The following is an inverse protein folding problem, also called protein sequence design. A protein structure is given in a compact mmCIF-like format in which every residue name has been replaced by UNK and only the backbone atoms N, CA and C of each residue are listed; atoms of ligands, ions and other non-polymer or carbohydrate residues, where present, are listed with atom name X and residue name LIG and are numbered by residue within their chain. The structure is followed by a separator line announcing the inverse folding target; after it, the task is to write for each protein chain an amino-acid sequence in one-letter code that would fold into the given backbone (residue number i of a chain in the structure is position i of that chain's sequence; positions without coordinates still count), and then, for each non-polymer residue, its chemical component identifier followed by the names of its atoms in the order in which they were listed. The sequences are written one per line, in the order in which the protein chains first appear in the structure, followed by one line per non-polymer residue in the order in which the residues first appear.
data_IF_622469770307
#
_entry.id   IF_622469770307
#
_cell.length_a   1.000
_cell.length_b   1.000
_cell.length_c   1.000
_cell.angle_alpha   90.00
_cell.angle_beta   90.00
_cell.angle_gamma   90.00
#
_symmetry.space_group_name_H-M   'P 1'
#
loop_
_entity.id
_entity.type
_entity.pdbx_description
1 polymer ?
#
# COMPACT_ATOMS: atom_id res chain seq x y z
N UNK A 1 15.36 -23.65 0.05
CA UNK A 1 14.66 -22.43 -0.31
C UNK A 1 14.73 -21.00 0.65
N UNK A 2 14.52 -21.46 1.68
CA UNK A 2 14.06 -20.62 2.83
C UNK A 2 15.93 -19.52 3.01
N UNK A 3 16.77 -20.06 3.17
CA UNK A 3 18.49 -19.51 3.07
C UNK A 3 18.48 -19.01 1.91
N UNK A 4 18.22 -19.32 0.88
CA UNK A 4 18.31 -19.00 -0.47
C UNK A 4 17.61 -17.79 -0.81
N UNK A 5 16.20 -17.34 0.08
CA UNK A 5 15.14 -15.87 -0.26
C UNK A 5 16.35 -14.90 1.03
N UNK A 6 16.53 -15.29 2.20
CA UNK A 6 17.09 -14.60 3.06
C UNK A 6 18.85 -14.26 2.68
N UNK A 7 19.52 -14.93 1.47
CA UNK A 7 20.67 -14.24 1.14
C UNK A 7 20.29 -13.19 0.28
N UNK A 8 19.38 -13.46 -0.66
CA UNK A 8 18.78 -12.35 -2.07
C UNK A 8 18.45 -11.25 -1.58
N UNK A 9 17.30 -11.36 -0.48
CA UNK A 9 16.51 -10.54 -0.14
C UNK A 9 16.46 -9.92 1.02
N UNK A 10 17.42 -10.33 2.05
CA UNK A 10 17.63 -9.90 3.29
C UNK A 10 16.88 -10.24 4.54
N UNK A 11 17.01 -10.67 5.88
CA UNK A 11 16.22 -10.66 7.08
C UNK A 11 15.36 -10.74 7.17
N UNK A 12 14.44 -11.75 7.10
CA UNK A 12 13.12 -11.20 7.98
C UNK A 12 12.94 -9.82 8.71
N UNK A 13 12.07 -8.94 8.97
CA UNK A 13 11.90 -8.92 10.24
C UNK A 13 10.61 -9.50 10.59
N UNK A 14 9.41 -10.59 11.05
CA UNK A 14 8.81 -11.29 11.62
C UNK A 14 9.44 -11.97 12.48
N UNK A 15 8.97 -12.02 13.55
CA UNK A 15 9.33 -13.62 14.63
C UNK A 15 8.92 -14.62 13.97
N UNK A 16 9.59 -15.88 14.11
CA UNK A 16 8.58 -17.23 13.49
C UNK A 16 7.40 -17.41 13.79
N UNK A 17 7.15 -17.19 14.98
CA UNK A 17 5.37 -17.30 14.70
C UNK A 17 4.86 -16.39 14.52
N UNK A 18 4.99 -15.26 14.02
CA UNK A 18 4.57 -14.12 13.28
C UNK A 18 4.29 -14.66 12.09
N UNK A 19 5.44 -15.36 11.40
CA UNK A 19 5.46 -16.11 9.49
C UNK A 19 4.77 -17.08 9.91
N UNK A 20 5.05 -18.47 10.52
CA UNK A 20 3.96 -19.35 10.60
C UNK A 20 2.63 -18.86 10.45
N UNK A 21 2.40 -17.71 11.65
CA UNK A 21 0.53 -17.17 11.62
C UNK A 21 0.27 -16.62 9.89
N UNK A 22 0.73 -15.86 10.02
CA UNK A 22 1.07 -14.90 8.85
C UNK A 22 0.78 -16.17 7.44
N UNK A 23 1.56 -17.30 7.63
CA UNK A 23 1.46 -18.24 6.04
C UNK A 23 0.07 -19.05 6.42
N UNK A 24 -0.57 -19.51 7.52
CA UNK A 24 -1.46 -20.30 7.97
C UNK A 24 -2.55 -19.50 7.96
N UNK A 25 -2.70 -18.01 7.58
CA UNK A 25 -4.16 -17.08 7.65
C UNK A 25 -4.15 -17.23 6.17
N UNK A 26 -3.27 -16.81 5.29
CA UNK A 26 -2.81 -15.79 3.59
C UNK A 26 -2.92 -17.22 2.99
N UNK A 27 -1.82 -18.06 2.86
CA UNK A 27 -1.78 -19.34 2.11
C UNK A 27 -2.46 -20.31 2.32
N UNK A 28 -3.78 -20.57 2.02
CA UNK A 28 -4.52 -21.19 1.48
C UNK A 28 -5.18 -21.51 0.42
N UNK A 29 -6.50 -22.68 0.46
CA UNK A 29 -6.91 -23.05 -0.91
C UNK A 29 -5.87 -22.87 -2.21
N UNK A 30 -6.17 -22.00 -3.34
CA UNK A 30 -5.55 -22.02 -4.41
C UNK A 30 -3.74 -21.51 -3.77
N UNK A 31 -3.61 -20.99 -3.00
CA UNK A 31 -2.36 -20.50 -2.28
C UNK A 31 -1.29 -21.35 -1.11
N UNK A 32 -2.02 -22.30 -1.17
CA UNK A 32 -1.89 -23.59 0.11
C UNK A 32 -0.40 -24.44 0.24
N UNK A 33 0.23 -23.98 -1.01
CA UNK A 33 1.77 -24.88 -1.38
C UNK A 33 2.60 -23.23 -1.49
N UNK A 34 2.11 -22.17 -1.43
CA UNK A 34 3.16 -20.74 -1.24
C UNK A 34 3.28 -20.13 0.30
N UNK A 35 4.29 -20.18 0.58
CA UNK A 35 4.77 -19.20 1.43
C UNK A 35 5.18 -17.12 1.75
N UNK A 36 5.24 -16.82 2.34
CA UNK A 36 5.06 -15.51 2.35
C UNK A 36 6.61 -15.15 2.77
N UNK A 37 7.09 -14.00 2.61
CA UNK A 37 8.36 -13.71 3.41
C UNK A 37 8.21 -12.39 3.45
N UNK A 38 8.58 -11.62 4.44
CA UNK A 38 8.36 -10.82 4.83
C UNK A 38 9.95 -9.89 5.11
N UNK A 39 10.38 -8.55 4.49
CA UNK A 39 11.73 -7.84 4.29
C UNK A 39 11.55 -6.38 4.61
N UNK A 40 12.87 -5.82 4.73
CA UNK A 40 13.18 -4.48 5.00
C UNK A 40 14.27 -4.35 3.59
N UNK A 41 14.50 -5.15 2.98
CA UNK A 41 15.02 -5.48 1.47
C UNK A 41 17.09 -5.59 2.11
N UNK A 42 17.52 -6.18 1.25
CA UNK A 42 18.97 -6.99 1.54
C UNK A 42 19.86 -5.52 1.83
N UNK A 43 19.38 -4.10 1.47
CA UNK A 43 20.30 -2.89 1.80
C UNK A 43 20.20 -2.39 3.14
N UNK A 44 19.30 -3.08 4.17
CA UNK A 44 19.17 -2.82 5.25
C UNK A 44 19.44 -3.81 6.20
N UNK A 45 18.93 -4.95 6.34
CA UNK A 45 19.20 -6.16 6.53
C UNK A 45 19.92 -7.18 6.14
N UNK A 46 21.99 -7.09 5.57
CA UNK A 46 21.47 -8.39 4.69
C UNK A 46 22.17 -9.42 5.80
N UNK A 47 22.03 -10.67 5.20
CA UNK A 47 22.25 -11.76 5.68
C UNK A 47 23.75 -11.70 5.31
N UNK A 48 24.74 -12.15 4.03
CA UNK A 48 25.87 -11.35 3.67
C UNK A 48 25.78 -10.25 2.42
N UNK A 49 27.13 -9.56 2.16
CA UNK A 49 27.45 -9.05 1.40
C UNK A 49 27.72 -9.79 0.26
N UNK A 50 26.59 -10.04 -0.90
CA UNK A 50 27.42 -10.87 -2.16
C UNK A 50 26.98 -10.05 -2.94
N UNK A 51 26.66 -10.43 -4.56
CA UNK A 51 26.34 -9.97 -5.69
C UNK A 51 25.24 -9.06 -5.99
N UNK A 52 23.96 -9.99 -5.11
CA UNK A 52 22.53 -9.52 -4.72
C UNK A 52 22.68 -7.87 -4.21
N UNK A 53 23.38 -7.89 -3.16
CA UNK A 53 23.62 -7.17 -2.33
C UNK A 53 24.33 -5.71 -3.16
N UNK A 54 25.29 -6.10 -3.77
CA UNK A 54 26.07 -4.70 -4.71
C UNK A 54 25.09 -4.86 -5.99
N UNK A 55 24.12 -5.62 -6.54
CA UNK A 55 23.23 -4.84 -7.79
C UNK A 55 22.25 -4.49 -7.34
N UNK A 56 21.79 -4.63 -5.65
CA UNK A 56 20.60 -3.62 -4.97
C UNK A 56 21.44 -2.47 -5.12
N UNK A 57 22.77 -2.03 -4.58
CA UNK A 57 23.36 -1.01 -4.23
C UNK A 57 23.42 -0.57 -5.58
N UNK A 58 23.88 -0.48 -6.82
CA UNK A 58 24.14 -0.35 -8.38
C UNK A 58 22.50 0.20 -8.80
N UNK A 59 21.49 -0.30 -8.34
CA UNK A 59 20.04 0.04 -8.87
C UNK A 59 19.49 1.07 -7.98
N UNK A 60 19.34 1.40 -6.83
CA UNK A 60 19.53 2.42 -5.43
C UNK A 60 20.10 3.61 -6.43
N UNK A 61 21.32 3.79 -6.52
CA UNK A 61 22.01 4.60 -7.20
C UNK A 61 21.59 5.09 -8.45
N UNK A 62 21.35 4.22 -9.83
CA UNK A 62 20.37 4.29 -10.27
C UNK A 62 18.99 5.01 -10.58
N UNK A 63 18.25 4.52 -9.29
CA UNK A 63 16.61 5.34 -9.23
C UNK A 63 16.88 6.84 -8.32
N UNK A 64 18.57 6.89 -7.39
CA UNK A 64 18.85 8.55 -7.02
C UNK A 64 19.02 9.18 -8.22
N UNK A 65 20.12 8.74 -8.64
CA UNK A 65 20.36 9.44 -10.27
C UNK A 65 19.07 10.13 -10.67
N UNK A 66 18.66 9.14 -11.57
CA UNK A 66 16.85 9.69 -12.27
C UNK A 66 16.06 10.47 -11.19
N UNK A 67 16.09 10.56 -9.97
CA UNK A 67 15.25 11.65 -9.42
C UNK A 67 16.50 12.89 -9.20
N UNK A 68 17.65 12.90 -9.58
CA UNK A 68 17.93 14.38 -9.38
C UNK A 68 17.91 14.61 -10.73
N UNK A 69 17.84 14.11 -11.73
CA UNK A 69 17.88 14.59 -13.30
C UNK A 69 16.02 14.99 -13.43
N UNK A 70 15.86 14.31 -13.12
CA UNK A 70 14.15 14.46 -13.10
C UNK A 70 13.47 15.48 -11.44
N UNK A 71 14.08 16.16 -11.03
CA UNK A 71 13.88 16.34 -9.84
C UNK A 71 12.63 17.65 -10.11
N UNK A 72 12.60 18.66 -10.91
CA UNK A 72 12.08 19.80 -11.36
C UNK A 72 10.98 19.17 -11.64
N UNK A 73 10.52 18.11 -12.01
CA UNK A 73 9.10 17.41 -12.52
C UNK A 73 8.94 16.98 -11.72
N UNK A 74 9.78 15.73 -10.49
CA UNK A 74 9.17 15.28 -9.17
C UNK A 74 8.88 16.24 -8.19
N UNK A 75 9.17 17.29 -8.15
CA UNK A 75 8.91 18.47 -7.40
C UNK A 75 7.57 18.99 -7.97
N UNK A 76 7.22 19.04 -8.73
CA UNK A 76 6.26 19.95 -9.67
C UNK A 76 4.90 18.97 -9.28
N UNK A 77 5.18 17.37 -9.85
CA UNK A 77 4.28 16.33 -9.52
C UNK A 77 3.98 16.47 -7.78
N UNK A 78 4.68 16.12 -7.49
CA UNK A 78 4.28 16.26 -5.35
C UNK A 78 3.79 17.33 -5.16
N UNK A 79 3.73 18.10 -5.72
CA UNK A 79 3.22 19.98 -5.57
C UNK A 79 1.66 20.03 -5.99
N UNK A 80 1.20 19.33 -7.22
CA UNK A 80 0.68 19.11 -7.88
C UNK A 80 -0.94 18.07 -6.90
N UNK A 81 0.22 16.76 -6.77
CA UNK A 81 -0.96 15.67 -5.94
C UNK A 81 -1.04 16.28 -4.66
N UNK A 82 -0.54 16.44 -3.82
CA UNK A 82 -0.34 17.12 -2.49
C UNK A 82 -2.04 18.51 -2.53
N UNK A 83 -1.84 19.24 -3.72
CA UNK A 83 -3.02 19.88 -3.82
C UNK A 83 -4.49 19.41 -3.81
N UNK A 84 -3.66 18.21 -5.01
CA UNK A 84 -5.64 17.76 -5.46
C UNK A 84 -5.85 16.74 -4.39
N UNK A 85 -5.02 15.95 -3.22
CA UNK A 85 -5.20 15.46 -1.63
C UNK A 85 -6.08 16.45 -1.20
N UNK A 86 -5.35 17.67 -1.03
CA UNK A 86 -6.18 18.30 -0.24
C UNK A 86 -7.32 18.85 -0.38
N UNK A 87 -7.60 19.35 -1.76
CA UNK A 87 -8.79 19.56 -2.01
C UNK A 87 -9.99 18.33 -1.82
N UNK A 88 -9.52 17.20 -2.46
CA UNK A 88 -10.03 16.01 -2.13
C UNK A 88 -10.47 15.78 -0.55
N UNK A 89 -9.70 16.08 0.01
CA UNK A 89 -9.96 15.33 1.37
C UNK A 89 -10.92 16.39 2.12
N UNK A 90 -10.77 18.19 1.98
CA UNK A 90 -11.10 18.99 2.30
C UNK A 90 -12.90 18.65 1.94
N UNK A 91 -13.22 18.64 0.31
CA UNK A 91 -14.46 18.72 0.33
C UNK A 91 -15.04 17.47 0.96
N UNK A 92 -14.05 16.03 0.79
CA UNK A 92 -15.13 14.49 1.94
C UNK A 92 -14.95 14.78 3.37
N UNK A 93 -14.18 16.03 3.98
CA UNK A 93 -14.54 16.41 5.25
C UNK A 93 -16.16 17.33 5.25
N UNK A 94 -17.00 16.77 4.40
CA UNK A 94 -18.30 17.18 4.60
C UNK A 94 -18.45 17.21 6.41
N UNK A 95 -18.75 18.52 6.93
CA UNK A 95 -19.47 18.74 7.99
C UNK A 95 -20.74 17.40 8.03
N UNK A 96 -20.87 16.86 8.95
CA UNK A 96 -21.55 15.76 9.09
C UNK A 96 -22.68 16.70 10.43
N UNK A 97 -23.43 17.77 9.54
CA UNK A 97 -24.29 18.43 10.12
C UNK A 97 -25.55 16.99 11.30
N UNK A 98 -24.62 16.81 12.49
CA UNK A 98 -25.68 15.69 13.66
C UNK A 98 -26.52 16.53 13.91
N UNK A 99 -27.31 16.79 14.21
CA UNK A 99 -29.00 17.33 14.84
C UNK A 99 -28.41 16.76 16.32
N UNK A 100 -27.57 17.65 16.56
CA UNK A 100 -27.49 17.76 18.85
C UNK A 100 -28.59 18.61 19.81
N UNK A 101 -28.37 18.90 21.12
CA UNK A 101 -28.88 19.59 22.24
C UNK A 101 -27.95 20.59 21.96
N UNK A 102 -27.24 21.42 21.47
CA UNK A 102 -25.70 21.84 21.34
C UNK A 102 -25.47 22.39 19.88
N UNK A 103 -25.17 23.29 20.18
CA UNK A 103 -24.95 24.01 18.70
C UNK A 103 -25.57 25.34 18.08
N UNK A 104 -25.30 24.78 16.58
CA UNK A 104 -26.38 26.38 15.66
C UNK A 104 -27.69 25.94 15.92
N UNK A 105 -28.40 26.72 15.96
CA UNK A 105 -29.83 27.10 16.06
C UNK A 105 -30.32 27.01 14.65
N UNK A 106 -31.08 25.40 14.44
CA UNK A 106 -31.82 25.55 13.08
C UNK A 106 -33.62 25.83 13.16
N UNK A 107 -33.64 27.22 13.06
CA UNK A 107 -34.65 28.05 12.57
C UNK A 107 -35.94 27.47 12.18
N UNK A 108 -35.84 26.81 11.34
CA UNK A 108 -36.94 25.62 10.72
C UNK A 108 -37.53 24.62 11.82
N UNK A 109 -36.60 24.54 12.81
CA UNK A 109 -37.35 23.57 13.95
C UNK A 109 -38.07 24.39 15.08
N UNK A 110 -37.69 25.44 15.50
CA UNK A 110 -38.36 26.19 16.59
C UNK A 110 -39.41 25.79 16.95
N UNK A 111 -40.32 26.23 15.72
CA UNK A 111 -42.24 25.10 15.82
C UNK A 111 -41.71 24.18 16.65
N UNK A 112 -41.33 23.42 17.10
CA UNK A 112 -40.93 22.21 17.94
C UNK A 112 -41.16 22.19 19.56
N UNK A 113 -40.54 23.33 19.98
CA UNK A 113 -40.40 23.43 21.21
C UNK A 113 -41.60 23.59 21.99
N UNK A 114 -41.75 22.56 23.08
CA UNK A 114 -43.09 22.59 24.18
C UNK A 114 -43.91 21.51 23.40
N UNK A 115 -43.67 20.93 22.02
CA UNK A 115 -44.34 19.75 21.79
C UNK A 115 -43.77 19.00 21.17
N UNK A 116 -42.37 18.81 21.69
CA UNK A 116 -41.98 17.13 21.89
C UNK A 116 -41.09 17.27 22.72
N UNK A 117 -40.87 15.93 23.33
CA UNK A 117 -39.69 15.86 24.33
C UNK A 117 -38.46 15.84 23.89
N UNK A 118 -38.69 15.17 22.25
CA UNK A 118 -37.09 15.69 21.84
C UNK A 118 -36.76 16.98 20.65
N UNK A 119 -36.14 17.31 20.84
CA UNK A 119 -36.82 18.93 20.66
C UNK A 119 -34.87 18.97 20.18
N UNK A 120 -34.67 18.44 19.31
CA UNK A 120 -32.73 18.39 18.42
C UNK A 120 -32.94 19.60 17.51
N UNK A 121 -32.62 20.56 18.56
CA UNK A 121 -32.92 22.15 17.72
C UNK A 121 -31.49 22.75 17.28
N UNK A 122 -30.79 21.85 17.46
CA UNK A 122 -29.47 22.63 17.00
C UNK A 122 -28.57 21.42 16.22
N UNK A 123 -28.04 22.17 14.96
CA UNK A 123 -26.91 20.81 14.33
C UNK A 123 -25.51 21.71 14.50
N UNK A 124 -24.55 20.59 14.89
CA UNK A 124 -23.32 20.52 15.02
C UNK A 124 -22.50 20.25 14.26
N UNK A 125 -21.36 20.95 13.49
CA UNK A 125 -20.43 20.64 12.50
C UNK A 125 -19.66 19.35 13.04
N UNK A 126 -19.93 18.05 13.01
CA UNK A 126 -18.52 17.51 13.18
C UNK A 126 -17.60 17.19 11.76
N UNK A 127 -16.75 17.64 12.03
CA UNK A 127 -15.55 18.02 11.12
C UNK A 127 -14.82 16.40 11.40
N UNK A 128 -15.35 16.05 10.55
CA UNK A 128 -13.57 14.64 9.88
C UNK A 128 -12.97 15.18 9.72
N UNK A 129 -12.07 14.75 10.85
CA UNK A 129 -10.21 14.93 10.58
C UNK A 129 -9.79 13.90 9.39
N UNK A 130 -8.86 14.26 8.62
CA UNK A 130 -8.10 13.42 7.74
C UNK A 130 -7.37 12.33 8.17
N UNK A 131 -7.84 12.19 9.43
CA UNK A 131 -7.32 10.56 10.20
C UNK A 131 -8.29 9.64 10.27
N UNK A 132 -9.23 9.71 9.36
CA UNK A 132 -9.74 8.56 8.81
C UNK A 132 -9.55 8.06 7.47
N UNK A 133 -8.77 8.50 6.97
CA UNK A 133 -8.27 7.71 5.86
C UNK A 133 -6.52 7.07 6.52
N UNK A 134 -6.20 5.78 5.79
CA UNK A 134 -5.34 4.90 5.43
C UNK A 134 -5.02 4.42 4.16
N UNK A 135 -4.28 4.94 3.64
CA UNK A 135 -3.43 3.93 2.26
C UNK A 135 -2.37 2.77 2.13
N UNK A 136 -2.42 1.84 1.45
CA UNK A 136 -1.45 0.76 1.29
C UNK A 136 -0.64 1.34 -0.44
N UNK A 137 0.59 1.52 -0.65
CA UNK A 137 0.79 1.38 -1.89
C UNK A 137 1.91 -0.02 -2.01
N UNK A 138 1.04 -0.70 -2.89
CA UNK A 138 1.87 -1.99 -3.24
C UNK A 138 2.23 -2.05 -4.62
N UNK A 139 3.28 -1.89 -4.79
CA UNK A 139 3.82 -2.22 -5.94
C UNK A 139 4.54 -3.22 -6.49
N UNK A 140 4.30 -3.83 -7.79
CA UNK A 140 4.58 -5.12 -8.41
C UNK A 140 6.22 -4.78 -8.51
N UNK A 141 6.84 -5.90 -8.74
CA UNK A 141 8.91 -5.66 -8.16
C UNK A 141 8.96 -6.98 -9.20
N UNK A 142 8.01 -7.51 -10.35
CA UNK A 142 8.05 -8.47 -11.47
C UNK A 142 9.47 -8.00 -12.17
N UNK A 143 9.93 -8.90 -13.01
CA UNK A 143 10.58 -8.95 -13.88
C UNK A 143 9.90 -7.83 -15.19
N UNK A 144 9.09 -8.42 -15.31
CA UNK A 144 8.39 -7.29 -16.55
C UNK A 144 8.30 -5.67 -16.05
N UNK A 145 8.83 -5.27 -14.93
CA UNK A 145 8.70 -3.71 -14.77
C UNK A 145 10.22 -3.24 -14.90
N UNK A 146 11.19 -4.05 -14.91
CA UNK A 146 12.92 -4.30 -15.39
C UNK A 146 12.90 -2.70 -16.10
N UNK A 147 12.32 -2.49 -17.04
CA UNK A 147 12.96 -1.41 -18.15
C UNK A 147 12.46 -0.18 -17.71
N UNK A 148 11.08 -0.34 -16.70
CA UNK A 148 10.45 0.85 -15.89
C UNK A 148 10.74 1.45 -14.55
N UNK A 149 12.17 0.43 -14.25
CA UNK A 149 12.16 0.43 -12.84
C UNK A 149 12.00 1.58 -11.67
N UNK A 150 13.18 2.64 -12.63
CA UNK A 150 13.59 3.73 -12.26
C UNK A 150 12.07 4.92 -12.02
N UNK A 151 11.38 4.63 -13.17
CA UNK A 151 10.16 5.16 -13.40
C UNK A 151 8.82 5.32 -12.16
N UNK A 152 8.81 3.23 -11.76
CA UNK A 152 8.35 3.40 -11.07
C UNK A 152 8.59 3.32 -9.89
N UNK A 153 9.66 3.36 -9.30
CA UNK A 153 10.73 4.27 -8.29
C UNK A 153 9.89 5.62 -7.58
N UNK A 154 10.24 6.76 -8.65
CA UNK A 154 10.00 7.83 -8.33
C UNK A 154 8.11 8.05 -8.67
N UNK A 155 7.08 7.09 -9.13
CA UNK A 155 6.08 6.80 -9.16
C UNK A 155 5.76 6.75 -7.80
N UNK A 156 5.96 5.85 -7.07
CA UNK A 156 5.74 5.61 -5.42
C UNK A 156 6.26 6.46 -4.78
N UNK A 157 7.48 6.83 -4.84
CA UNK A 157 8.18 8.25 -3.97
C UNK A 157 7.02 9.51 -3.93
N UNK A 158 6.85 10.06 -5.21
CA UNK A 158 5.68 11.07 -5.74
C UNK A 158 4.77 10.89 -4.60
N UNK A 159 3.91 9.62 -5.05
CA UNK A 159 2.88 9.55 -4.24
C UNK A 159 3.30 9.40 -2.36
N UNK A 160 3.87 8.56 -2.28
CA UNK A 160 4.34 8.54 -0.67
C UNK A 160 4.94 10.13 -0.52
N UNK A 161 5.81 10.84 -0.74
CA UNK A 161 5.93 12.50 -0.62
C UNK A 161 4.88 13.34 -0.71
N UNK A 162 3.38 13.21 -1.24
CA UNK A 162 2.38 13.85 -1.34
C UNK A 162 1.53 13.20 -0.42
N UNK A 163 1.30 11.73 0.00
CA UNK A 163 0.46 11.40 1.14
C UNK A 163 0.99 11.93 2.44
N UNK A 164 2.76 12.49 2.99
CA UNK A 164 3.04 12.50 3.70
C UNK A 164 3.09 14.15 4.32
N UNK A 165 2.94 14.67 2.92
CA UNK A 165 2.83 16.32 3.03
C UNK A 165 1.11 16.85 3.40
N UNK A 166 0.57 15.72 3.15
CA UNK A 166 -1.43 15.83 3.62
C UNK A 166 -1.21 14.94 5.06
N UNK A 167 -0.71 14.58 5.76
CA UNK A 167 -0.32 13.84 6.84
C UNK A 167 -1.07 12.76 6.67
N UNK A 168 -1.50 12.02 5.88
CA UNK A 168 -2.00 10.60 5.86
C UNK A 168 -1.19 9.84 6.39
N UNK A 169 -1.13 8.66 7.04
CA UNK A 169 -0.61 7.36 7.28
C UNK A 169 -0.65 6.82 6.29
N UNK A 170 0.71 5.81 5.82
CA UNK A 170 0.58 5.09 4.76
C UNK A 170 1.72 4.27 5.01
N UNK A 171 1.64 3.15 4.42
CA UNK A 171 2.65 1.97 3.99
C UNK A 171 3.04 1.67 2.46
N UNK A 172 4.43 1.56 2.45
CA UNK A 172 4.50 1.60 1.11
C UNK A 172 5.50 0.17 1.28
N UNK A 173 4.94 -0.95 0.03
CA UNK A 173 5.18 -2.85 0.13
C UNK A 173 5.88 -2.61 -1.90
N UNK A 174 6.59 -3.45 -1.73
CA UNK A 174 6.81 -4.22 -3.09
C UNK A 174 6.59 -5.91 -2.85
N UNK A 175 6.01 -6.15 -4.18
CA UNK A 175 6.07 -7.95 -3.99
C UNK A 175 6.62 -8.34 -5.50
N UNK A 176 7.12 -9.41 -4.88
CA UNK A 176 7.83 -10.29 -6.40
C UNK A 176 7.77 -11.73 -5.70
N UNK A 177 7.97 -12.77 -6.42
CA UNK A 177 7.77 -13.99 -6.27
C UNK A 177 9.06 -14.82 -6.91
N UNK A 178 9.41 -15.44 -5.78
CA UNK A 178 10.45 -16.68 -6.13
C UNK A 178 10.09 -17.67 -5.57
N UNK A 179 10.00 -19.19 -6.67
CA UNK A 179 9.38 -20.10 -6.50
C UNK A 179 8.23 -20.38 -5.96
N UNK A 180 8.06 -21.11 -4.08
CA UNK A 180 6.73 -21.29 -3.83
C UNK A 180 6.85 -19.57 -2.66
N UNK A 181 7.92 -18.57 -3.08
CA UNK A 181 7.73 -17.57 -2.52
C UNK A 181 7.29 -16.83 -2.92
N UNK A 182 6.68 -15.62 -2.01
CA UNK A 182 6.07 -14.49 -2.21
C UNK A 182 6.28 -13.61 -1.41
N UNK A 183 7.50 -12.76 -1.41
CA UNK A 183 8.10 -11.66 -1.35
C UNK A 183 7.64 -10.20 -1.18
N UNK A 184 7.39 -10.07 -0.02
CA UNK A 184 7.13 -8.20 0.24
C UNK A 184 8.16 -8.14 1.10
N UNK A 185 8.31 -6.72 0.27
CA UNK A 185 9.25 -5.82 0.72
C UNK A 185 8.94 -4.56 1.23
N UNK A 186 8.97 -4.47 2.52
CA UNK A 186 8.51 -2.89 3.10
C UNK A 186 9.68 -1.85 2.80
N UNK A 187 8.92 -0.64 2.27
CA UNK A 187 10.15 0.69 2.16
C UNK A 187 9.81 1.52 3.43
N UNK A 188 8.38 1.38 3.77
CA UNK A 188 8.06 2.28 5.23
C UNK A 188 6.69 1.72 5.83
N UNK A 189 6.85 1.63 6.76
CA UNK A 189 5.14 1.61 7.61
C UNK A 189 4.72 2.76 8.14
N UNK A 190 3.19 2.64 8.39
CA UNK A 190 2.38 3.69 8.17
C UNK A 190 2.74 4.84 8.99
N UNK A 191 3.25 5.18 10.30
CA UNK A 191 3.80 5.96 11.03
C UNK A 191 5.26 6.50 11.18
N UNK A 192 6.16 5.83 9.93
CA UNK A 192 7.17 6.60 9.83
C UNK A 192 7.10 7.92 9.47
N UNK A 193 8.42 8.79 9.80
CA UNK A 193 8.52 10.18 9.51
C UNK A 193 8.81 9.97 8.15
N UNK A 194 8.26 11.25 7.06
CA UNK A 194 9.03 11.51 5.92
C UNK A 194 10.07 11.14 4.94
N UNK A 195 11.10 11.00 5.86
CA UNK A 195 12.57 10.52 5.51
C UNK A 195 12.41 9.51 4.99
N UNK A 196 11.77 8.38 5.79
CA UNK A 196 11.56 6.89 5.45
C UNK A 196 10.89 6.69 3.61
N UNK A 197 10.70 7.92 3.23
CA UNK A 197 10.08 8.08 2.09
C UNK A 197 11.23 7.02 1.20
N UNK A 198 12.60 8.16 0.87
CA UNK A 198 13.86 7.54 0.38
C UNK A 198 14.24 6.18 0.30
N UNK A 199 13.28 5.38 0.97
CA UNK A 199 13.83 3.71 1.10
C UNK A 199 13.52 3.50 0.19
N UNK A 200 12.36 3.83 -0.97
CA UNK A 200 11.41 4.03 -2.24
C UNK A 200 12.74 3.12 -3.15
N UNK A 201 13.80 4.34 -2.71
CA UNK A 201 15.06 3.95 -4.11
C UNK A 201 15.56 2.84 -3.65
N UNK A 202 14.98 1.67 -3.07
CA UNK A 202 15.89 0.54 -2.90
C UNK A 202 15.06 -0.41 -3.65
N UNK A 203 14.02 0.27 -4.11
CA UNK A 203 12.91 -0.96 -5.11
C UNK A 203 14.08 -1.53 -6.12
N UNK A 204 13.80 -3.00 -6.14
CA UNK A 204 14.33 -3.52 -7.40
C UNK A 204 13.87 -4.89 -7.82
N UNK A 205 13.69 -4.36 -8.59
CA UNK A 205 12.43 -5.79 -9.85
C UNK A 205 13.49 -7.06 -9.68
N UNK A 206 12.81 -7.99 -9.39
CA UNK A 206 12.94 -9.41 -9.38
C UNK A 206 12.01 -10.25 -10.23
N UNK A 207 12.36 -11.56 -10.61
CA UNK A 207 11.16 -12.58 -10.91
C UNK A 207 10.07 -12.72 -11.39
N UNK A 208 9.04 -13.46 -11.00
CA UNK A 208 7.37 -13.48 -10.97
C UNK A 208 7.03 -12.80 -10.37
N UNK A 209 5.30 -12.77 -10.76
CA UNK A 209 4.56 -12.15 -9.33
C UNK A 209 3.98 -13.30 -8.84
N UNK A 210 3.36 -13.26 -7.96
CA UNK A 210 1.79 -14.04 -7.38
C UNK A 210 0.73 -12.57 -6.95
N UNK A 211 0.27 -11.87 -7.57
CA UNK A 211 -0.76 -10.74 -7.23
C UNK A 211 -1.48 -10.97 -6.62
N UNK A 212 -2.44 -11.94 -6.43
CA UNK A 212 -3.39 -12.04 -5.50
C UNK A 212 -2.98 -12.59 -4.28
N UNK A 213 -2.05 -13.36 -3.91
CA UNK A 213 -1.53 -13.78 -2.55
C UNK A 213 -0.75 -12.41 -1.85
N UNK A 214 -0.66 -11.48 -2.77
CA UNK A 214 0.18 -10.68 -2.50
C UNK A 214 -0.57 -9.67 -1.69
N UNK A 215 -1.67 -9.26 -2.75
CA UNK A 215 -3.14 -8.12 -2.76
C UNK A 215 -3.48 -8.58 -1.27
N UNK A 216 -4.00 -9.58 -1.27
CA UNK A 216 -5.14 -10.31 -0.27
C UNK A 216 -4.00 -10.01 1.35
N UNK A 217 -2.45 -10.27 1.05
CA UNK A 217 -1.78 -10.06 2.31
C UNK A 217 -1.77 -8.68 2.81
N UNK A 218 -1.68 -7.65 2.15
CA UNK A 218 -1.23 -6.71 1.88
C UNK A 218 -2.35 -5.84 2.77
N UNK A 219 -3.78 -6.25 1.98
CA UNK A 219 -5.17 -6.21 1.84
C UNK A 219 -5.58 -6.49 3.97
N UNK A 220 -5.07 -7.24 4.22
CA UNK A 220 -5.52 -8.40 5.52
C UNK A 220 -4.42 -7.18 6.33
N UNK A 221 -3.21 -6.97 6.22
CA UNK A 221 -3.00 -5.56 7.06
C UNK A 221 -3.67 -4.53 7.23
N UNK A 222 -3.85 -4.02 6.22
CA UNK A 222 -4.54 -2.55 5.97
C UNK A 222 -5.86 -2.87 6.68
N UNK A 223 -7.03 -3.92 6.49
CA UNK A 223 -8.20 -4.30 7.42
C UNK A 223 -7.99 -3.95 8.78
N UNK A 224 -7.12 -4.36 9.33
CA UNK A 224 -6.79 -4.29 10.74
C UNK A 224 -6.47 -2.59 11.04
N UNK A 225 -6.41 -2.03 10.47
CA UNK A 225 -6.07 -0.52 10.95
C UNK A 225 -7.66 -0.13 11.47
N UNK A 226 -7.77 0.96 12.51
CA UNK A 226 -8.51 1.37 12.54
C UNK A 226 -9.26 2.24 12.14
N UNK A 227 -8.75 3.08 11.03
CA UNK A 227 -8.83 3.99 10.28
C UNK A 227 -10.38 3.41 9.41
N UNK A 228 -11.34 4.11 9.43
CA UNK A 228 -12.28 4.06 9.04
C UNK A 228 -12.33 3.98 6.84
N UNK A 229 -11.70 4.87 6.63
CA UNK A 229 -11.63 4.44 5.17
C UNK A 229 -10.30 4.20 4.44
N UNK A 230 -10.03 2.66 3.91
CA UNK A 230 -8.95 2.18 3.71
C UNK A 230 -8.67 2.30 2.32
N UNK A 231 -7.46 2.82 1.84
CA UNK A 231 -7.42 2.71 0.31
C UNK A 231 -6.15 1.80 0.40
N UNK A 232 -6.16 0.70 -1.24
CA UNK A 232 -5.09 0.29 -1.44
C UNK A 232 -5.11 1.04 -2.82
N UNK A 233 -3.66 1.10 -3.42
CA UNK A 233 -3.10 1.70 -4.47
C UNK A 233 -2.21 0.38 -4.92
N UNK A 234 -2.11 0.04 -5.83
CA UNK A 234 -1.44 -0.90 -6.61
C UNK A 234 -0.82 -0.33 -7.98
N UNK A 235 0.27 -0.66 -8.12
CA UNK A 235 1.42 0.23 -9.14
C UNK A 235 1.90 -0.90 -9.96
N UNK A 236 1.17 -1.54 -10.68
CA UNK A 236 1.68 -2.59 -11.65
C UNK A 236 1.22 -1.88 -13.41
N UNK A 237 2.29 -3.10 -14.51
CA UNK A 237 1.97 -2.83 -15.64
C UNK A 237 0.44 -3.28 -16.04
N UNK A 238 -0.38 -3.90 -15.28
CA UNK A 238 -1.62 -4.25 -15.43
C UNK A 238 -1.70 -5.54 -16.32
N UNK A 239 -0.85 -6.13 -16.06
CA UNK A 239 -0.97 -8.10 -16.48
C UNK A 239 -0.71 -8.53 -15.38
N UNK A 240 -1.79 -8.88 -14.20
CA UNK A 240 -1.70 -9.35 -13.43
C UNK A 240 -1.48 -11.32 -14.00
N UNK A 241 -0.93 -11.59 -12.96
CA UNK A 241 -0.10 -13.14 -13.33
C UNK A 241 -0.19 -13.53 -11.65
N UNK A 242 -0.54 -14.72 -11.50
CA UNK A 242 -0.36 -15.46 -10.28
C UNK A 242 0.47 -16.88 -10.71
N UNK A 243 1.46 -17.35 -10.51
CA UNK A 243 2.31 -18.12 -10.37
C UNK A 243 1.69 -19.17 -9.03
N UNK A 244 1.15 -20.54 -9.97
CA UNK A 244 1.08 -21.70 -9.07
C UNK A 244 2.09 -22.67 -8.83
N UNK A 245 2.61 -22.87 -7.43
CA UNK A 245 3.83 -23.66 -7.62
C UNK A 245 3.15 -25.27 -8.17
N UNK A 246 2.28 -25.76 -7.55
CA UNK A 246 2.19 -27.16 -7.90
C UNK A 246 2.22 -27.48 -9.68
N UNK A 247 2.22 -26.47 -10.49
CA UNK A 247 1.85 -26.75 -11.89
C UNK A 247 3.02 -25.94 -12.66
N UNK A 248 4.17 -25.82 -12.87
CA UNK A 248 5.28 -25.11 -12.80
C UNK A 248 5.71 -25.12 -14.28
N UNK A 249 4.80 -26.34 -14.69
CA UNK A 249 5.02 -26.94 -16.27
C UNK A 249 3.74 -26.03 -16.77
N UNK A 250 3.28 -25.85 -16.76
CA UNK A 250 1.61 -25.31 -17.47
C UNK A 250 2.00 -24.42 -18.33
N UNK A 251 2.05 -24.46 -19.74
CA UNK A 251 1.92 -23.74 -20.84
C UNK A 251 1.30 -22.06 -20.61
N UNK A 252 0.08 -22.01 -19.41
CA UNK A 252 -0.32 -20.91 -19.35
C UNK A 252 -1.18 -21.15 -18.13
N UNK A 253 -0.74 -20.97 -17.09
CA UNK A 253 -0.52 -21.06 -15.73
C UNK A 253 -2.00 -19.43 -15.22
N UNK A 254 -3.09 -20.00 -14.98
CA UNK A 254 -4.71 -19.34 -14.85
C UNK A 254 -4.29 -18.60 -14.06
N UNK A 255 -4.78 -17.19 -14.39
CA UNK A 255 -4.41 -15.77 -13.68
C UNK A 255 -5.41 -15.94 -12.65
N UNK A 256 -5.33 -16.59 -11.15
CA UNK A 256 -6.22 -16.15 -10.52
C UNK A 256 -6.52 -14.81 -10.05
N UNK A 257 -5.61 -13.85 -10.32
CA UNK A 257 -6.48 -12.15 -10.04
C UNK A 257 -7.46 -12.03 -10.64
N UNK A 258 -8.00 -12.60 -11.83
CA UNK A 258 -8.82 -12.63 -12.08
C UNK A 258 -10.80 -12.19 -10.88
N UNK A 259 -10.19 -13.74 -10.47
CA UNK A 259 -10.91 -13.40 -9.07
C UNK A 259 -11.35 -12.31 -7.84
N UNK A 260 -9.86 -12.12 -8.27
CA UNK A 260 -9.99 -10.36 -7.11
C UNK A 260 -10.09 -9.20 -7.40
N UNK A 261 -9.81 -9.23 -8.67
CA UNK A 261 -10.14 -7.84 -9.88
C UNK A 261 -11.68 -7.41 -9.31
N UNK A 262 -12.28 -8.59 -9.84
CA UNK A 262 -13.83 -8.64 -9.46
C UNK A 262 -15.06 -8.28 -7.68
N UNK A 263 -13.36 -8.78 -7.10
CA UNK A 263 -14.29 -8.74 -5.82
C UNK A 263 -13.65 -7.40 -4.37
N UNK A 264 -12.64 -6.84 -5.79
CA UNK A 264 -12.10 -5.20 -4.96
C UNK A 264 -12.50 -3.90 -5.43
N UNK A 265 -13.08 -3.89 -7.27
CA UNK A 265 -14.56 -2.88 -7.13
C UNK A 265 -15.13 -2.40 -5.83
N UNK A 266 -15.76 -1.69 -5.02
CA UNK A 266 -16.53 -1.43 -4.79
C UNK A 266 -17.47 -0.79 -5.47
N UNK A 267 -18.66 -1.52 -5.94
CA UNK A 267 -19.88 -0.75 -6.46
C UNK A 267 -20.35 -0.10 -5.52
N UNK A 268 -19.49 1.44 -5.96
CA UNK A 268 -20.28 2.62 -5.63
C UNK A 268 -21.79 2.64 -5.48
N UNK A 269 -22.30 2.05 -4.66
CA UNK A 269 -23.68 2.17 -4.54
C UNK A 269 -24.16 3.77 -4.33
N UNK A 270 -24.65 4.55 -4.82
CA UNK A 270 -25.01 5.86 -4.92
C UNK A 270 -26.02 6.34 -3.73
#
# INVERSE_FOLDING_TARGET
AYTYVELNFGKTYLTPAEEKRMNYLMCRELHRDCSLYFTEGILKNPVKRNYQYEYAVRLKNKNIWLYHDKHRIVKQNIASLTDLLRKTLVLKSETQEVLSDRGTIIPSRLWRVGRSSEANLFKRELKSDASDFVVDVLIDASGSQMSRQGDVALQAYIISEALSNVNLPHRVMSFCTFWDYTILHRFREYDDPQSANENIFNYVTSSNNRDGLAIKTVGYGLLQRSEEKKILIVLSDGKPYDVIVNRPHAKNPEPYTVSYTHLTLPTTSR
#
